data_IF_353073201530
#
_entry.id   IF_353073201530
#
_cell.length_a   1.000
_cell.length_b   1.000
_cell.length_c   1.000
_cell.angle_alpha   90.00
_cell.angle_beta   90.00
_cell.angle_gamma   90.00
#
_symmetry.space_group_name_H-M   'P 1'
#
loop_
_entity.id
_entity.type
_entity.pdbx_description
1 polymer ?
#
# COMPACT_ATOMS: atom_id res chain seq x y z
N UNK A 1 37.34 -19.09 -1.23
CA UNK A 1 36.60 -19.37 -0.29
C UNK A 1 34.65 -19.44 -0.74
N UNK A 2 33.86 -19.86 -1.45
CA UNK A 2 33.20 -19.99 -2.31
C UNK A 2 31.76 -18.65 -2.09
N UNK A 3 31.87 -17.30 -2.73
CA UNK A 3 30.97 -16.87 -3.50
C UNK A 3 29.43 -17.73 -3.15
N UNK A 4 29.05 -17.32 -2.34
CA UNK A 4 27.10 -18.19 -1.63
C UNK A 4 26.59 -17.03 -2.45
N UNK A 5 25.82 -16.91 -2.69
CA UNK A 5 24.54 -16.21 -3.38
C UNK A 5 23.80 -15.50 -2.34
N UNK A 6 23.60 -14.24 -2.53
CA UNK A 6 22.84 -12.84 -2.18
C UNK A 6 21.68 -13.36 -2.77
N UNK A 7 20.68 -14.17 -2.24
CA UNK A 7 19.32 -15.44 -2.66
C UNK A 7 18.51 -13.86 -2.59
N UNK A 8 17.30 -14.50 -3.20
CA UNK A 8 16.31 -13.20 -3.60
C UNK A 8 15.48 -13.41 -2.47
N UNK A 9 15.55 -13.70 -1.57
CA UNK A 9 14.63 -13.90 -0.25
C UNK A 9 14.21 -12.28 -0.07
N UNK A 10 12.98 -12.20 -0.07
CA UNK A 10 12.98 -10.88 0.53
C UNK A 10 13.38 -10.78 1.64
N UNK A 11 13.91 -10.27 2.30
CA UNK A 11 14.11 -10.10 3.85
C UNK A 11 13.11 -10.22 4.50
N UNK A 12 13.90 -11.66 5.27
CA UNK A 12 12.70 -11.83 5.94
C UNK A 12 11.95 -11.42 7.36
N UNK A 13 13.08 -10.63 8.14
CA UNK A 13 12.80 -9.34 8.74
C UNK A 13 11.67 -8.15 8.28
N UNK A 14 11.73 -7.87 6.77
CA UNK A 14 11.20 -7.11 6.07
C UNK A 14 9.36 -7.79 6.36
N UNK A 15 9.23 -8.93 6.01
CA UNK A 15 7.98 -9.88 5.89
C UNK A 15 7.94 -9.92 7.48
N UNK A 16 8.47 -10.15 8.85
CA UNK A 16 8.07 -10.22 9.83
C UNK A 16 7.55 -8.88 10.65
N UNK A 17 8.58 -8.04 9.94
CA UNK A 17 8.46 -6.89 10.61
C UNK A 17 8.13 -5.56 10.23
N UNK A 18 7.26 -6.00 8.98
CA UNK A 18 6.35 -4.96 8.53
C UNK A 18 4.37 -4.22 9.34
N UNK A 19 4.65 -3.33 8.95
CA UNK A 19 3.24 -3.17 9.26
C UNK A 19 2.18 -3.79 8.37
N UNK A 20 0.90 -3.67 8.95
CA UNK A 20 -0.30 -4.57 8.24
C UNK A 20 -0.44 -4.12 6.92
N UNK A 21 -0.28 -2.98 6.59
CA UNK A 21 -0.48 -2.56 5.10
C UNK A 21 0.55 -3.19 4.00
N UNK A 22 1.75 -3.90 4.73
CA UNK A 22 2.40 -4.67 4.05
C UNK A 22 2.60 -6.46 3.82
N UNK A 23 2.26 -6.38 5.34
CA UNK A 23 2.22 -7.78 5.70
C UNK A 23 1.12 -8.42 6.65
N UNK A 24 0.23 -9.51 6.60
CA UNK A 24 -0.90 -9.64 7.65
C UNK A 24 -0.32 -11.33 7.84
N UNK A 25 0.30 -11.26 8.87
CA UNK A 25 0.97 -11.94 9.50
C UNK A 25 -0.44 -12.90 10.33
N UNK A 26 -0.97 -14.32 9.91
CA UNK A 26 -2.08 -14.99 10.56
C UNK A 26 -1.42 -15.60 11.72
N UNK A 27 -0.01 -15.95 11.76
CA UNK A 27 -0.14 -16.70 13.30
C UNK A 27 -0.01 -15.34 14.11
N UNK A 28 0.02 -14.09 14.12
CA UNK A 28 0.12 -13.51 15.04
C UNK A 28 -1.61 -13.15 15.30
N UNK A 29 -2.05 -13.11 14.61
CA UNK A 29 -3.68 -12.94 14.35
C UNK A 29 -4.40 -13.99 14.53
N UNK A 30 -3.98 -15.42 14.49
CA UNK A 30 -4.72 -16.52 15.37
C UNK A 30 -3.95 -16.23 17.21
N UNK A 31 -3.17 -15.82 17.66
CA UNK A 31 -2.30 -16.01 18.60
C UNK A 31 -3.00 -14.77 19.61
N UNK A 32 -2.91 -13.79 18.78
CA UNK A 32 -4.47 -12.34 19.20
C UNK A 32 -5.83 -13.16 19.69
N UNK A 33 -6.81 -14.00 19.76
CA UNK A 33 -7.79 -14.55 19.45
C UNK A 33 -8.60 -14.08 18.13
N UNK A 34 -8.19 -13.55 17.34
CA UNK A 34 -8.88 -13.44 15.73
C UNK A 34 -9.26 -14.65 15.25
N UNK A 35 -10.63 -14.45 14.36
CA UNK A 35 -11.14 -15.66 13.71
C UNK A 35 -10.29 -15.54 12.58
N UNK A 36 -9.47 -16.69 11.90
CA UNK A 36 -9.38 -17.12 10.51
C UNK A 36 -9.96 -16.41 9.58
N UNK A 37 -8.45 -16.14 8.50
CA UNK A 37 -9.17 -15.42 7.54
C UNK A 37 -9.43 -16.98 6.50
N UNK A 38 -8.55 -17.95 6.32
CA UNK A 38 -9.02 -18.88 5.65
C UNK A 38 -9.56 -20.01 6.09
N UNK A 39 -10.11 -21.13 5.21
CA UNK A 39 -10.81 -22.33 6.00
C UNK A 39 -9.41 -23.13 6.17
N UNK A 40 -8.62 -23.06 5.55
CA UNK A 40 -7.57 -23.89 5.32
C UNK A 40 -6.33 -23.64 6.43
N UNK A 41 -6.54 -24.60 7.60
CA UNK A 41 -5.30 -24.61 8.37
C UNK A 41 -4.39 -23.55 8.48
N UNK A 42 -3.22 -24.45 7.41
CA UNK A 42 -2.14 -24.52 6.81
C UNK A 42 -1.61 -22.80 6.44
N UNK A 43 -2.96 -22.26 5.48
CA UNK A 43 -2.91 -21.19 4.93
C UNK A 43 -2.99 -19.93 6.50
N UNK A 44 -3.72 -20.41 7.78
CA UNK A 44 -3.59 -19.66 8.82
C UNK A 44 -2.40 -19.61 9.47
N UNK A 45 -1.36 -20.55 9.07
CA UNK A 45 0.13 -20.42 9.70
C UNK A 45 0.86 -19.92 8.58
N UNK A 46 0.64 -18.71 8.19
CA UNK A 46 1.37 -18.19 7.16
C UNK A 46 1.40 -16.55 7.03
N UNK A 47 2.28 -15.91 6.58
CA UNK A 47 1.93 -14.64 6.55
C UNK A 47 1.93 -14.65 4.60
N UNK A 48 0.93 -13.52 4.93
CA UNK A 48 0.41 -13.21 3.64
C UNK A 48 1.56 -11.62 3.30
N UNK A 49 2.25 -11.40 2.13
CA UNK A 49 2.49 -10.34 1.95
C UNK A 49 2.62 -9.96 0.69
N UNK A 50 2.62 -8.21 0.59
CA UNK A 50 2.91 -7.52 -0.03
C UNK A 50 4.78 -6.70 -0.60
N UNK A 51 4.90 -6.96 -1.97
CA UNK A 51 6.18 -6.92 -2.53
C UNK A 51 6.49 -5.97 -3.31
N UNK A 52 7.87 -5.68 -4.41
CA UNK A 52 8.05 -5.02 -5.42
C UNK A 52 7.72 -6.01 -6.30
N UNK A 53 7.03 -5.55 -7.70
CA UNK A 53 7.14 -6.67 -8.65
C UNK A 53 8.42 -5.92 -9.80
N UNK A 54 9.32 -6.82 -9.47
CA UNK A 54 11.07 -6.54 -10.42
C UNK A 54 10.49 -6.36 -11.82
N UNK A 55 9.45 -7.03 -12.48
CA UNK A 55 9.08 -6.95 -13.96
C UNK A 55 8.90 -5.78 -14.62
N UNK A 56 8.34 -4.94 -13.55
CA UNK A 56 7.30 -3.61 -14.04
C UNK A 56 8.08 -2.63 -13.88
N UNK A 57 8.65 -2.04 -15.22
CA UNK A 57 9.57 -0.75 -14.84
C UNK A 57 8.34 0.55 -14.24
N UNK A 58 8.32 1.42 -13.24
CA UNK A 58 8.22 2.45 -12.81
C UNK A 58 8.18 3.85 -14.02
N UNK A 59 9.51 3.46 -14.73
CA UNK A 59 10.07 4.76 -15.24
C UNK A 59 9.34 5.30 -16.31
N UNK A 60 8.13 4.24 -16.71
CA UNK A 60 7.05 5.28 -17.33
C UNK A 60 5.65 6.40 -16.88
N UNK A 61 6.35 6.11 -15.46
CA UNK A 61 5.39 7.35 -14.67
C UNK A 61 4.01 7.00 -14.24
N UNK A 62 3.48 8.58 -13.52
CA UNK A 62 2.03 8.33 -13.52
C UNK A 62 1.39 8.56 -14.89
N UNK A 63 1.96 8.64 -15.71
CA UNK A 63 1.28 8.99 -17.65
C UNK A 63 1.22 7.55 -17.93
N UNK A 64 1.85 6.49 -17.70
CA UNK A 64 1.64 5.16 -18.20
C UNK A 64 0.09 4.56 -17.58
N UNK A 65 0.20 4.59 -16.36
CA UNK A 65 -1.24 4.30 -15.42
C UNK A 65 -2.33 5.18 -15.85
N UNK A 66 -1.93 6.50 -16.52
CA UNK A 66 -3.09 7.22 -16.89
C UNK A 66 -3.94 7.00 -18.34
N UNK A 67 -2.51 6.36 -19.02
CA UNK A 67 -2.83 5.54 -20.32
C UNK A 67 -3.22 4.02 -20.73
N UNK A 68 -3.33 3.43 -19.49
CA UNK A 68 -3.77 1.77 -19.71
C UNK A 68 -4.44 1.41 -18.93
N UNK A 69 -5.31 0.51 -19.02
CA UNK A 69 -5.93 -0.36 -17.81
C UNK A 69 -5.07 -1.08 -17.14
N UNK A 70 -5.53 -0.90 -15.89
CA UNK A 70 -4.64 -1.22 -14.50
C UNK A 70 -4.10 -2.77 -14.36
N UNK A 71 -4.92 -3.92 -15.17
CA UNK A 71 -4.95 -5.16 -14.81
C UNK A 71 -3.37 -5.46 -15.48
N UNK A 72 -2.75 -4.20 -16.28
CA UNK A 72 -1.44 -4.32 -17.19
C UNK A 72 -0.26 -3.51 -16.58
N UNK A 73 -0.78 -3.27 -15.41
CA UNK A 73 0.46 -2.31 -14.73
C UNK A 73 0.43 -2.85 -12.89
N UNK A 74 1.22 -3.67 -12.49
CA UNK A 74 1.33 -4.63 -11.42
C UNK A 74 2.01 -4.30 -10.83
N UNK A 75 2.90 -3.08 -10.17
CA UNK A 75 4.18 -2.80 -9.58
C UNK A 75 4.42 -3.72 -8.38
N UNK A 76 3.56 -4.26 -7.48
CA UNK A 76 3.36 -4.74 -6.34
C UNK A 76 2.27 -6.18 -6.62
N UNK A 77 3.76 -6.93 -6.17
CA UNK A 77 3.37 -8.78 -5.83
C UNK A 77 2.76 -9.54 -4.67
N UNK A 78 2.00 -10.05 -5.10
CA UNK A 78 1.33 -10.44 -3.59
C UNK A 78 2.17 -12.12 -3.45
N UNK A 79 2.59 -12.75 -2.57
CA UNK A 79 2.80 -13.50 -2.22
C UNK A 79 2.47 -14.14 -0.74
N UNK A 80 3.14 -15.42 -0.29
CA UNK A 80 2.86 -15.98 0.84
C UNK A 80 4.26 -16.41 1.38
N UNK A 81 4.24 -16.27 2.36
CA UNK A 81 5.63 -16.89 3.63
C UNK A 81 4.87 -18.13 4.32
N UNK A 82 5.69 -19.18 4.01
CA UNK A 82 5.03 -20.49 4.56
C UNK A 82 6.54 -20.83 5.49
N UNK A 83 6.31 -20.57 6.74
CA UNK A 83 7.33 -20.88 7.38
C UNK A 83 7.63 -22.46 8.02
N UNK A 84 8.82 -22.76 7.85
CA UNK A 84 9.27 -23.48 8.35
C UNK A 84 8.88 -24.33 9.89
N UNK A 85 8.62 -22.95 10.92
CA UNK A 85 7.89 -23.37 12.32
C UNK A 85 7.36 -21.97 12.11
N UNK A 86 6.19 -22.45 12.72
CA UNK A 86 5.43 -21.16 12.75
C UNK A 86 5.71 -20.68 14.35
N UNK A 87 6.17 -21.40 15.16
CA UNK A 87 6.31 -20.74 16.43
C UNK A 87 7.81 -20.10 16.28
N UNK A 88 8.74 -20.06 15.31
CA UNK A 88 9.97 -19.77 14.90
C UNK A 88 10.05 -19.40 13.67
N UNK A 89 9.44 -18.27 13.15
CA UNK A 89 9.54 -18.01 11.80
C UNK A 89 10.98 -17.26 11.44
N UNK A 90 11.99 -17.22 12.73
CA UNK A 90 13.17 -17.18 12.37
C UNK A 90 14.15 -17.95 11.46
N UNK A 91 13.35 -19.18 11.78
CA UNK A 91 13.77 -20.26 10.90
C UNK A 91 14.15 -20.84 9.77
N UNK A 92 13.51 -19.64 9.83
CA UNK A 92 13.24 -19.53 7.59
C UNK A 92 11.72 -20.18 7.05
N UNK A 93 11.79 -20.25 6.14
CA UNK A 93 10.70 -20.84 5.39
C UNK A 93 10.82 -20.84 3.60
N UNK A 94 9.70 -20.55 2.96
CA UNK A 94 9.53 -20.58 1.72
C UNK A 94 8.48 -19.89 1.44
N UNK A 95 8.63 -18.73 0.27
CA UNK A 95 7.98 -17.64 -0.37
C UNK A 95 7.13 -18.16 -1.53
N UNK A 96 6.23 -18.45 -1.59
CA UNK A 96 4.88 -18.21 -2.69
C UNK A 96 4.37 -17.27 -3.44
N UNK A 97 5.13 -16.65 -4.43
CA UNK A 97 4.50 -15.08 -5.36
C UNK A 97 3.46 -16.09 -6.22
N UNK A 98 2.38 -15.09 -5.94
CA UNK A 98 1.17 -15.66 -6.52
C UNK A 98 0.95 -15.69 -7.87
N UNK A 99 1.78 -14.68 -9.03
CA UNK A 99 2.00 -14.55 -10.07
C UNK A 99 2.87 -15.03 -11.01
N UNK A 100 4.05 -16.18 -10.35
CA UNK A 100 4.85 -16.73 -10.81
C UNK A 100 4.43 -18.50 -11.22
N UNK A 101 5.33 -19.08 -12.35
CA UNK A 101 5.10 -19.75 -13.13
C UNK A 101 4.28 -20.65 -12.33
N UNK A 102 4.87 -21.61 -11.30
CA UNK A 102 4.41 -22.64 -11.10
C UNK A 102 3.69 -22.31 -9.46
N UNK A 103 3.05 -21.70 -9.37
CA UNK A 103 2.22 -21.18 -8.32
C UNK A 103 1.57 -22.06 -7.60
N UNK A 104 1.05 -22.73 -8.41
CA UNK A 104 -0.17 -23.95 -8.51
C UNK A 104 0.22 -25.19 -7.68
N UNK A 105 1.23 -25.48 -8.05
CA UNK A 105 1.65 -26.53 -8.17
C UNK A 105 2.73 -26.10 -6.07
N UNK A 106 3.71 -24.80 -6.27
CA UNK A 106 3.85 -25.12 -4.90
C UNK A 106 2.39 -24.47 -3.85
N UNK A 107 1.67 -23.98 -4.21
CA UNK A 107 0.03 -23.60 -2.96
C UNK A 107 0.20 -25.30 -2.54
N UNK A 108 0.03 -26.51 -3.85
CA UNK A 108 -0.31 -27.76 -3.44
C UNK A 108 0.23 -28.39 -2.75
N UNK A 109 1.94 -28.04 -2.80
CA UNK A 109 2.97 -29.05 -2.18
C UNK A 109 2.78 -28.62 -0.98
N UNK A 110 3.65 -27.06 -0.32
CA UNK A 110 3.56 -26.75 0.91
C UNK A 110 2.39 -26.65 1.91
N UNK A 111 1.08 -25.95 1.16
CA UNK A 111 -0.33 -26.06 2.00
C UNK A 111 -1.54 -26.98 1.97
N UNK A 112 -1.17 -27.66 1.04
CA UNK A 112 -2.05 -28.85 0.21
C UNK A 112 -3.54 -28.34 -0.22
N UNK A 113 -3.66 -26.81 -0.79
CA UNK A 113 -4.17 -26.17 -1.65
C UNK A 113 -4.15 -26.48 -3.18
N UNK A 114 -5.43 -27.54 -3.51
CA UNK A 114 -5.78 -28.00 -4.81
C UNK A 114 -6.55 -26.93 -5.37
N UNK A 115 -6.07 -25.76 -6.50
CA UNK A 115 -7.15 -25.10 -7.29
C UNK A 115 -8.08 -25.35 -7.92
N UNK A 116 -8.06 -26.56 -8.19
CA UNK A 116 -9.12 -27.84 -9.05
C UNK A 116 -9.60 -28.55 -8.14
N UNK A 117 -9.66 -28.68 -6.81
CA UNK A 117 -10.86 -28.93 -6.18
C UNK A 117 -11.82 -28.54 -5.99
N UNK A 118 -13.09 -29.65 -6.30
CA UNK A 118 -14.73 -28.97 -6.01
C UNK A 118 -15.08 -29.38 -4.19
N UNK A 119 -14.13 -28.67 -3.48
CA UNK A 119 -14.28 -28.70 -2.24
C UNK A 119 -14.90 -27.34 -2.07
N UNK A 120 -16.32 -27.20 -1.58
CA UNK A 120 -16.70 -25.69 -1.49
C UNK A 120 -15.52 -24.77 -0.59
N UNK A 121 -14.93 -25.69 0.70
CA UNK A 121 -13.94 -24.43 1.54
C UNK A 121 -12.57 -24.24 0.93
N UNK A 122 -11.86 -25.34 -0.26
CA UNK A 122 -10.96 -24.63 -0.69
C UNK A 122 -11.94 -23.68 -2.07
N UNK A 123 -12.42 -23.82 -2.60
CA UNK A 123 -13.01 -22.59 -3.65
C UNK A 123 -13.09 -20.89 -3.19
N UNK A 124 -13.65 -21.45 -1.61
CA UNK A 124 -13.41 -20.00 -0.89
C UNK A 124 -11.98 -19.48 -0.76
N UNK A 125 -11.39 -19.79 -0.12
CA UNK A 125 -9.74 -19.34 -0.01
C UNK A 125 -9.08 -19.54 -1.11
N UNK A 126 -9.50 -19.95 -1.74
CA UNK A 126 -8.92 -19.79 -3.21
C UNK A 126 -10.02 -18.17 -3.85
N UNK A 127 -11.07 -17.76 -4.08
CA UNK A 127 -11.37 -16.49 -4.14
C UNK A 127 -10.83 -15.48 -3.25
N UNK A 128 -10.73 -16.12 -2.19
CA UNK A 128 -10.21 -14.72 -0.89
C UNK A 128 -8.61 -14.56 -1.95
N UNK A 129 -7.32 -15.57 -2.05
CA UNK A 129 -6.39 -15.32 -2.57
C UNK A 129 -6.25 -14.30 -3.99
N UNK A 130 -7.47 -14.83 -4.51
CA UNK A 130 -7.51 -14.19 -5.93
C UNK A 130 -8.19 -12.42 -5.45
N UNK A 131 -9.02 -12.18 -4.77
CA UNK A 131 -9.40 -11.03 -4.27
C UNK A 131 -8.05 -10.32 -3.78
N UNK A 132 -7.30 -11.01 -2.93
CA UNK A 132 -6.00 -10.50 -2.12
C UNK A 132 -5.02 -9.89 -3.22
N UNK A 133 -4.83 -10.50 -4.15
CA UNK A 133 -4.25 -10.16 -5.17
C UNK A 133 -4.21 -9.06 -6.33
N UNK A 134 -5.72 -8.45 -6.45
CA UNK A 134 -6.04 -7.64 -7.14
C UNK A 134 -6.03 -6.43 -6.55
N UNK A 135 -5.59 -6.01 -5.15
CA UNK A 135 -5.61 -5.22 -4.45
C UNK A 135 -3.93 -4.94 -4.48
N UNK A 136 -3.27 -3.44 -3.98
CA UNK A 136 -2.49 -2.95 -4.11
C UNK A 136 -1.38 -3.13 -2.76
N UNK A 137 -2.31 -3.23 -1.61
CA UNK A 137 -1.60 -2.96 -0.15
C UNK A 137 -2.77 -3.92 0.49
N UNK A 138 -2.24 -4.52 1.88
CA UNK A 138 -2.97 -5.21 2.58
C UNK A 138 -3.91 -4.76 3.86
N UNK A 139 -3.67 -3.03 3.89
CA UNK A 139 -4.27 -2.53 4.51
C UNK A 139 -6.02 -2.86 5.01
N UNK A 140 -5.94 -2.67 6.47
CA UNK A 140 -7.57 -3.53 6.59
C UNK A 140 -8.74 -3.27 6.17
N UNK A 141 -8.58 -1.93 5.56
CA UNK A 141 -9.93 -0.93 4.97
C UNK A 141 -10.38 -1.28 3.87
N UNK A 142 -8.88 -1.39 2.66
CA UNK A 142 -8.95 -2.12 1.53
C UNK A 142 -9.24 -3.70 1.56
N UNK A 143 -8.70 -3.97 1.78
CA UNK A 143 -8.98 -5.90 2.43
C UNK A 143 -10.44 -6.13 2.74
N UNK A 144 -11.08 -5.37 3.50
CA UNK A 144 -12.83 -5.63 4.13
C UNK A 144 -13.52 -4.79 2.60
N UNK A 145 -13.46 -3.77 2.17
CA UNK A 145 -14.36 -3.17 1.38
C UNK A 145 -14.04 -4.32 -0.36
N UNK A 146 -12.77 -4.92 -1.02
CA UNK A 146 -13.05 -5.56 -1.93
C UNK A 146 -13.29 -7.02 -1.27
N UNK A 147 -13.09 -7.53 -0.07
CA UNK A 147 -13.74 -9.08 -0.03
C UNK A 147 -15.21 -8.88 0.11
N UNK A 148 -15.42 -8.01 0.70
CA UNK A 148 -17.48 -7.64 0.86
C UNK A 148 -17.61 -7.64 -0.43
N UNK A 149 -17.17 -6.39 -1.62
CA UNK A 149 -17.30 -6.17 -2.73
C UNK A 149 -17.58 -7.79 -3.25
N UNK A 150 -16.90 -8.84 -3.43
CA UNK A 150 -16.71 -9.81 -3.78
C UNK A 150 -17.53 -11.11 -3.35
N UNK A 151 -18.53 -10.45 -2.54
CA UNK A 151 -19.10 -10.89 -1.27
C UNK A 151 -18.59 -12.10 -0.72
N UNK A 152 -17.47 -11.99 0.24
CA UNK A 152 -16.98 -12.36 1.11
C UNK A 152 -17.25 -11.64 2.39
N UNK A 153 -18.12 -12.02 3.07
CA UNK A 153 -18.39 -11.79 3.93
C UNK A 153 -17.63 -11.98 5.47
N UNK A 154 -16.89 -11.52 5.67
CA UNK A 154 -15.20 -11.93 6.60
C UNK A 154 -15.93 -11.53 8.44
N UNK A 155 -15.70 -11.85 9.05
CA UNK A 155 -16.20 -11.53 10.76
C UNK A 155 -15.46 -10.25 10.79
N UNK A 156 -15.72 -9.39 11.69
CA UNK A 156 -14.96 -8.10 11.80
C UNK A 156 -14.27 -8.12 12.59
N UNK A 157 -13.35 -8.95 13.12
CA UNK A 157 -12.10 -9.11 14.03
C UNK A 157 -11.06 -10.05 13.41
N UNK A 158 -11.20 -10.64 11.56
CA UNK A 158 -10.16 -11.23 11.15
C UNK A 158 -9.13 -10.09 10.67
N UNK A 159 -9.06 -9.05 10.67
CA UNK A 159 -7.89 -8.21 10.14
C UNK A 159 -7.21 -6.96 11.16
N UNK A 160 -7.88 -7.57 12.70
CA UNK A 160 -7.72 -6.38 13.86
C UNK A 160 -7.64 -4.86 13.12
N UNK A 161 -7.44 -4.24 14.31
CA UNK A 161 -7.97 -2.94 14.32
C UNK A 161 -8.20 -2.14 13.86
N UNK A 162 -9.28 -1.82 12.95
CA UNK A 162 -9.78 -1.21 11.32
C UNK A 162 -10.59 0.16 12.51
N UNK A 163 -11.27 -0.08 13.12
CA UNK A 163 -12.21 0.69 13.47
C UNK A 163 -11.52 2.44 13.59
N UNK A 164 -10.27 2.51 14.41
CA UNK A 164 -9.68 3.88 15.07
C UNK A 164 -9.57 4.81 13.33
N UNK A 165 -8.73 3.87 12.63
CA UNK A 165 -8.01 3.90 10.99
C UNK A 165 -9.55 4.20 10.22
N UNK A 166 -10.26 3.63 10.21
CA UNK A 166 -11.51 3.58 9.23
C UNK A 166 -12.05 5.05 9.87
N UNK A 167 -12.60 5.54 11.18
CA UNK A 167 -12.76 6.67 11.60
C UNK A 167 -12.09 7.97 11.05
N UNK A 168 -10.78 7.48 11.49
CA UNK A 168 -9.48 8.87 10.82
C UNK A 168 -9.90 9.19 9.08
N UNK A 169 -9.91 8.16 8.42
CA UNK A 169 -10.01 8.06 7.07
C UNK A 169 -11.46 8.69 7.22
N UNK A 170 -12.74 8.26 7.36
CA UNK A 170 -13.92 9.30 7.93
C UNK A 170 -13.86 10.52 7.87
N UNK A 171 -13.23 10.94 8.87
CA UNK A 171 -13.43 12.10 9.48
C UNK A 171 -12.40 13.25 8.44
N UNK A 172 -11.26 12.39 7.75
CA UNK A 172 -11.09 13.14 6.83
C UNK A 172 -11.55 13.15 5.40
N UNK A 173 -12.12 12.20 5.08
CA UNK A 173 -13.24 12.30 4.04
C UNK A 173 -14.30 13.58 4.23
N UNK A 174 -14.98 13.66 5.67
CA UNK A 174 -16.25 14.26 6.33
C UNK A 174 -15.51 15.71 6.27
N UNK A 175 -14.04 15.84 6.43
CA UNK A 175 -13.61 17.68 6.00
C UNK A 175 -13.26 17.81 4.59
N UNK A 176 -13.23 16.89 4.01
CA UNK A 176 -13.52 17.42 2.79
C UNK A 176 -14.56 17.88 1.47
N UNK A 177 -15.87 16.81 2.57
CA UNK A 177 -17.20 16.82 1.77
C UNK A 177 -17.86 18.37 2.30
N UNK A 178 -17.66 18.83 3.64
CA UNK A 178 -17.96 19.50 4.02
C UNK A 178 -18.14 21.00 3.21
N UNK A 179 -17.41 21.17 2.72
CA UNK A 179 -16.91 22.99 1.77
C UNK A 179 -17.37 22.27 0.39
N UNK A 180 -17.63 21.30 -0.22
CA UNK A 180 -18.24 20.80 -1.34
C UNK A 180 -20.19 20.87 -1.02
N UNK A 181 -20.12 20.48 -0.02
CA UNK A 181 -21.75 20.33 0.65
C UNK A 181 -22.16 22.39 0.91
N UNK A 182 -21.19 22.66 1.48
CA UNK A 182 -22.02 23.84 1.64
C UNK A 182 -21.66 25.03 0.35
N UNK A 183 -21.10 24.82 -1.07
CA UNK A 183 -21.25 25.08 -1.95
C UNK A 183 -22.50 24.51 -2.50
N UNK A 184 -22.81 23.76 -2.73
CA UNK A 184 -24.08 22.54 -3.40
C UNK A 184 -25.93 23.46 -2.62
N UNK A 185 -25.83 23.48 -1.27
CA UNK A 185 -27.15 24.08 -0.64
C UNK A 185 -26.96 25.45 -0.05
N UNK A 186 -25.49 26.31 -0.22
CA UNK A 186 -25.48 26.88 0.09
C UNK A 186 -24.78 27.35 1.92
N UNK A 187 -24.19 27.88 1.93
CA UNK A 187 -23.27 28.13 3.28
C UNK A 187 -24.52 28.07 4.10
N UNK A 188 -24.22 27.26 5.49
CA UNK A 188 -25.28 26.92 6.27
C UNK A 188 -24.90 27.97 7.97
N UNK A 189 -26.17 29.11 7.85
CA UNK A 189 -25.83 29.69 8.94
C UNK A 189 -25.70 29.34 10.05
N UNK A 190 -24.91 29.73 10.73
CA UNK A 190 -24.84 29.24 12.59
C UNK A 190 -25.84 28.91 13.37
N UNK A 191 -26.08 27.55 13.57
CA UNK A 191 -27.61 27.14 14.07
C UNK A 191 -28.67 26.41 12.74
N UNK A 192 -28.26 26.93 11.62
CA UNK A 192 -29.17 25.89 10.56
C UNK A 192 -29.20 24.15 11.03
N UNK A 193 -29.96 23.54 11.62
CA UNK A 193 -30.75 22.47 11.55
C UNK A 193 -30.45 21.47 10.45
N UNK A 194 -31.45 21.85 9.90
CA UNK A 194 -31.64 21.52 8.43
C UNK A 194 -30.44 20.75 7.25
N UNK A 195 -29.51 22.26 7.13
CA UNK A 195 -28.24 21.95 6.72
C UNK A 195 -27.16 21.30 7.35
N UNK A 196 -27.59 21.08 8.62
CA UNK A 196 -26.70 19.92 9.25
C UNK A 196 -26.96 18.64 8.94
N UNK A 197 -27.70 17.98 9.35
CA UNK A 197 -29.15 16.89 9.09
C UNK A 197 -28.93 16.50 7.23
N UNK A 198 -28.62 17.58 6.11
CA UNK A 198 -28.42 17.39 5.19
C UNK A 198 -26.75 16.86 4.78
N UNK A 199 -26.27 17.97 5.80
CA UNK A 199 -25.01 17.26 5.65
C UNK A 199 -24.42 16.22 5.90
N UNK A 200 -25.18 15.42 7.05
CA UNK A 200 -25.28 14.05 7.76
C UNK A 200 -25.56 13.10 6.77
N UNK A 201 -27.08 13.05 6.42
CA UNK A 201 -27.59 11.88 5.18
C UNK A 201 -26.75 11.88 3.52
N UNK A 202 -25.71 13.12 3.56
CA UNK A 202 -24.80 12.94 2.25
C UNK A 202 -23.45 12.20 3.04
N UNK A 203 -23.31 12.56 4.20
CA UNK A 203 -21.96 11.92 4.34
C UNK A 203 -22.48 10.03 4.78
N UNK A 204 -23.53 9.77 5.41
CA UNK A 204 -24.16 8.72 5.24
C UNK A 204 -23.90 7.82 3.31
N UNK A 205 -24.09 8.78 2.63
CA UNK A 205 -24.80 7.97 1.13
C UNK A 205 -23.71 7.93 0.87
N UNK A 206 -22.09 8.28 1.15
CA UNK A 206 -21.00 7.93 0.71
C UNK A 206 -20.25 6.68 0.79
N UNK A 207 -20.92 6.18 2.33
CA UNK A 207 -20.68 5.07 3.17
C UNK A 207 -21.39 4.15 2.30
N UNK A 208 -23.17 4.51 2.09
CA UNK A 208 -23.96 3.53 1.85
C UNK A 208 -24.35 4.37 0.17
N UNK A 209 -24.57 3.66 -0.58
CA UNK A 209 -24.35 4.42 -1.92
C UNK A 209 -26.00 4.05 -2.36
N UNK A 210 -26.43 3.16 -1.62
CA UNK A 210 -28.06 2.65 -1.90
C UNK A 210 -28.77 3.82 -1.17
N UNK A 211 -28.51 4.51 -0.28
CA UNK A 211 -29.29 5.60 0.06
C UNK A 211 -29.83 6.81 -1.08
N UNK A 212 -30.89 7.05 -1.22
CA UNK A 212 -31.33 8.11 -2.21
C UNK A 212 -30.91 9.11 -2.16
N UNK A 213 -30.06 9.80 -0.93
CA UNK A 213 -29.71 11.12 -1.39
C UNK A 213 -27.74 10.42 -1.90
N UNK A 214 -27.51 9.92 -2.20
CA UNK A 214 -26.47 9.75 -2.94
C UNK A 214 -27.14 10.17 -4.79
N UNK A 215 -27.54 9.82 -4.53
CA UNK A 215 -28.57 10.02 -6.51
C UNK A 215 -28.35 11.43 -6.78
N UNK A 216 -29.06 11.97 -5.32
CA UNK A 216 -29.33 13.33 -5.93
C UNK A 216 -28.17 14.30 -5.80
N UNK A 217 -27.12 13.55 -5.32
CA UNK A 217 -25.74 14.36 -5.00
C UNK A 217 -24.96 14.75 -6.45
N UNK A 218 -24.88 12.71 -6.82
CA UNK A 218 -24.46 12.89 -8.47
C UNK A 218 -24.93 13.27 -9.69
N UNK A 219 -26.46 13.32 -9.65
CA UNK A 219 -26.88 14.15 -10.34
C UNK A 219 -26.36 15.76 -10.50
N UNK A 220 -26.57 16.37 -9.47
CA UNK A 220 -25.74 17.74 -9.26
C UNK A 220 -24.21 18.36 -9.52
N UNK A 221 -23.66 16.91 -9.86
CA UNK A 221 -21.69 17.15 -10.51
C UNK A 221 -22.06 16.18 -11.55
N UNK A 222 -23.23 16.08 -12.37
CA UNK A 222 -23.26 15.32 -13.97
C UNK A 222 -22.32 14.27 -14.37
N UNK A 223 -23.30 13.17 -13.12
CA UNK A 223 -22.74 11.75 -12.73
C UNK A 223 -23.42 10.79 -13.16
N UNK A 224 -23.73 9.68 -13.59
CA UNK A 224 -24.73 8.87 -14.08
C UNK A 224 -24.44 8.44 -12.82
N UNK A 225 -26.42 7.44 -12.61
CA UNK A 225 -26.30 6.63 -11.36
C UNK A 225 -25.61 4.95 -11.54
N UNK A 226 -25.81 4.96 -12.34
CA UNK A 226 -24.42 3.75 -13.13
C UNK A 226 -23.27 3.92 -12.32
N UNK A 227 -22.67 5.03 -11.96
CA UNK A 227 -21.57 5.34 -11.86
C UNK A 227 -21.33 6.12 -10.62
N UNK A 228 -22.05 5.92 -9.51
CA UNK A 228 -22.21 6.82 -8.44
C UNK A 228 -21.07 5.71 -7.32
N UNK A 229 -21.59 4.39 -7.62
CA UNK A 229 -20.85 3.65 -6.52
C UNK A 229 -19.45 3.48 -6.73
N UNK A 230 -18.93 3.85 -8.02
CA UNK A 230 -17.36 3.49 -8.19
C UNK A 230 -16.93 4.58 -8.44
N UNK A 231 -17.75 6.03 -7.87
CA UNK A 231 -16.89 7.49 -8.09
C UNK A 231 -16.81 7.29 -6.88
N UNK A 232 -17.81 6.71 -6.04
CA UNK A 232 -17.80 6.59 -4.27
C UNK A 232 -16.18 5.93 -3.37
N UNK A 233 -16.46 4.47 -4.02
CA UNK A 233 -15.09 3.85 -4.26
C UNK A 233 -14.14 4.46 -4.65
N UNK A 234 -13.63 5.10 -5.72
CA UNK A 234 -12.40 5.87 -5.90
C UNK A 234 -12.05 6.91 -5.18
N UNK A 235 -13.24 7.88 -4.45
CA UNK A 235 -13.00 8.61 -4.10
C UNK A 235 -12.45 8.40 -2.39
N UNK A 236 -13.00 7.25 -1.75
CA UNK A 236 -12.82 7.04 -0.69
C UNK A 236 -11.16 6.35 -0.50
N UNK A 237 -10.86 5.39 -1.76
CA UNK A 237 -9.52 4.79 -1.69
C UNK A 237 -8.39 6.13 -2.16
N UNK A 238 -9.17 7.28 -3.16
CA UNK A 238 -7.49 8.16 -2.68
C UNK A 238 -7.53 9.07 -1.72
N UNK A 239 -8.35 8.93 -1.24
CA UNK A 239 -8.60 9.77 -0.07
C UNK A 239 -7.88 9.05 1.21
N UNK A 240 -7.75 7.77 1.30
CA UNK A 240 -7.59 6.27 2.05
C UNK A 240 -5.64 6.63 1.96
N UNK A 241 -5.19 6.70 0.61
CA UNK A 241 -3.79 6.60 0.40
C UNK A 241 -3.16 7.84 0.91
N UNK A 242 -4.01 9.19 0.47
CA UNK A 242 -3.47 10.65 1.32
C UNK A 242 -3.18 10.03 2.30
N UNK A 243 -4.45 9.83 3.08
CA UNK A 243 -4.17 10.30 4.89
C UNK A 243 -3.05 9.16 5.34
N UNK A 244 -2.89 7.95 4.58
CA UNK A 244 -2.03 7.21 5.27
C UNK A 244 -0.92 7.50 4.92
N UNK A 245 -0.12 8.29 3.46
CA UNK A 245 1.03 8.98 2.86
C UNK A 245 1.16 10.11 4.28
N UNK A 246 0.58 11.15 4.61
CA UNK A 246 1.03 12.18 5.13
C UNK A 246 0.86 11.53 6.60
N UNK A 247 0.56 10.56 7.09
CA UNK A 247 0.63 9.75 8.39
C UNK A 247 1.99 9.49 8.71
N UNK A 248 2.36 8.97 7.24
CA UNK A 248 4.55 8.37 7.49
C UNK A 248 5.29 9.46 7.60
N UNK A 249 4.70 10.69 5.84
CA UNK A 249 5.62 11.52 5.36
C UNK A 249 6.81 12.02 6.71
N UNK A 250 6.87 12.24 8.37
CA UNK A 250 7.51 12.99 8.94
C UNK A 250 8.95 11.62 9.12
N UNK A 251 8.29 10.41 9.01
CA UNK A 251 9.53 9.31 9.35
C UNK A 251 10.22 9.25 8.16
N UNK A 252 9.32 9.14 6.36
CA UNK A 252 9.92 9.51 5.30
C UNK A 252 11.27 10.76 5.33
N UNK A 253 10.60 11.59 5.99
CA UNK A 253 11.69 13.16 5.92
C UNK A 253 12.70 12.56 6.74
N UNK A 254 12.66 11.96 7.76
CA UNK A 254 13.87 11.32 8.60
C UNK A 254 15.06 10.75 7.30
N UNK A 255 14.49 9.68 6.49
CA UNK A 255 15.65 9.26 5.79
C UNK A 255 16.05 9.90 4.62
N UNK A 256 15.38 10.34 4.02
CA UNK A 256 15.87 11.95 3.12
C UNK A 256 16.85 12.44 3.69
N UNK A 257 16.56 13.10 4.66
CA UNK A 257 17.94 13.54 5.62
C UNK A 257 19.09 12.66 5.55
N UNK A 258 19.01 11.82 6.59
CA UNK A 258 19.86 10.82 6.10
C UNK A 258 20.52 10.82 5.14
N UNK A 259 20.34 10.76 3.73
CA UNK A 259 21.12 10.30 2.27
C UNK A 259 21.42 11.93 2.02
N UNK A 260 20.83 13.56 2.48
CA UNK A 260 21.77 14.43 2.20
C UNK A 260 22.47 14.62 3.75
N UNK A 261 22.58 14.15 4.72
CA UNK A 261 23.49 14.68 5.78
C UNK A 261 25.05 13.94 6.07
N UNK A 262 25.80 14.17 7.05
CA UNK A 262 27.09 13.63 6.98
C UNK A 262 26.82 12.36 7.47
N UNK A 263 25.62 11.56 8.15
CA UNK A 263 25.26 10.26 8.89
C UNK A 263 25.47 9.28 7.47
N UNK A 264 24.93 9.57 5.97
CA UNK A 264 25.33 9.17 4.89
C UNK A 264 27.11 8.56 4.32
N UNK A 265 27.92 9.36 5.33
CA UNK A 265 29.39 8.91 5.02
C UNK A 265 29.87 7.43 6.00
N UNK A 266 30.98 6.97 5.28
CA UNK A 266 30.82 5.80 6.42
C UNK A 266 31.99 6.29 7.25
N UNK A 267 31.49 5.72 8.81
CA UNK A 267 32.66 6.42 10.03
C UNK A 267 34.14 6.29 9.76
N UNK A 268 34.58 4.92 8.58
CA UNK A 268 35.82 4.61 8.90
C UNK A 268 36.13 4.34 7.63
N UNK A 269 35.91 5.70 7.05
CA UNK A 269 36.14 6.07 5.85
C UNK A 269 37.47 6.17 5.03
N UNK A 270 38.44 6.68 6.26
CA UNK A 270 40.48 6.93 5.97
C UNK A 270 40.65 5.24 6.03
N UNK A 271 39.79 4.06 6.39
CA UNK A 271 40.07 2.77 5.86
C UNK A 271 40.41 2.30 4.46
N UNK A 272 39.42 2.80 3.80
CA UNK A 272 39.10 2.74 2.04
C UNK A 272 39.83 3.94 1.36
N UNK A 273 40.50 3.24 0.05
CA UNK A 273 40.76 3.98 -1.07
C UNK A 273 39.77 4.99 -1.78
N UNK A 274 40.12 5.88 -2.57
CA UNK A 274 39.41 6.69 -2.79
C UNK A 274 38.43 6.53 -3.82
N UNK A 275 38.28 5.28 -4.62
CA UNK A 275 37.70 4.84 -5.90
C UNK A 275 36.58 4.11 -4.97
N UNK A 276 36.80 3.46 -4.01
CA UNK A 276 35.94 2.35 -2.79
C UNK A 276 35.00 3.37 -2.02
N UNK A 277 35.30 4.63 -1.71
CA UNK A 277 34.37 5.55 -1.12
C UNK A 277 33.33 6.61 -2.62
N UNK A 278 34.01 6.78 -3.96
CA UNK A 278 33.72 7.32 -5.19
C UNK A 278 32.40 6.36 -5.23
N UNK A 279 32.80 4.84 -5.12
CA UNK A 279 31.35 3.87 -5.71
C UNK A 279 30.12 3.92 -4.34
N UNK A 280 30.58 4.22 -3.11
CA UNK A 280 30.03 4.30 -2.13
C UNK A 280 28.76 5.57 -2.25
N UNK A 281 29.63 6.76 -2.61
CA UNK A 281 28.74 8.13 -3.01
C UNK A 281 27.94 7.43 -3.60
N UNK A 282 28.23 6.96 -5.38
CA UNK A 282 27.53 6.73 -6.47
C UNK A 282 26.60 6.01 -5.77
N UNK A 283 26.76 5.19 -5.13
CA UNK A 283 25.29 4.41 -4.79
C UNK A 283 24.37 5.17 -3.44
N UNK A 284 24.79 5.33 -2.79
CA UNK A 284 24.10 6.46 -1.58
C UNK A 284 23.37 7.48 -2.61
N UNK A 285 23.83 8.14 -3.59
CA UNK A 285 22.82 8.76 -4.92
C UNK A 285 21.74 8.55 -5.50
N UNK A 286 22.47 7.02 -6.24
CA UNK A 286 21.22 6.47 -6.74
C UNK A 286 20.04 5.97 -6.13
N UNK A 287 20.35 5.50 -4.70
CA UNK A 287 19.49 5.43 -3.61
C UNK A 287 18.87 6.02 -3.23
N UNK A 288 19.11 7.42 -3.19
CA UNK A 288 18.61 8.42 -2.98
C UNK A 288 17.50 8.78 -3.92
N UNK A 289 17.91 9.21 -5.58
CA UNK A 289 17.35 9.27 -6.42
C UNK A 289 16.39 8.84 -6.89
N UNK A 290 16.40 7.05 -6.45
CA UNK A 290 14.81 5.75 -6.53
C UNK A 290 13.92 6.83 -5.84
N UNK A 291 14.33 6.48 -4.16
CA UNK A 291 13.48 7.39 -2.79
C UNK A 291 13.02 8.45 -3.45
N UNK A 292 13.65 9.27 -4.15
CA UNK A 292 12.53 10.71 -4.35
C UNK A 292 11.86 10.99 -5.06
N UNK A 293 12.30 9.73 -6.23
CA UNK A 293 11.18 9.39 -7.60
C UNK A 293 10.07 8.65 -6.55
N UNK A 294 10.53 7.62 -6.38
CA UNK A 294 9.08 7.19 -5.44
C UNK A 294 7.98 8.74 -5.14
N UNK A 295 8.59 8.89 -4.06
CA UNK A 295 7.82 10.28 -3.25
C UNK A 295 7.49 10.97 -4.13
N UNK A 296 8.21 11.10 -4.92
CA UNK A 296 7.27 12.49 -6.31
C UNK A 296 6.55 11.81 -7.16
N UNK A 297 6.44 10.46 -7.28
CA UNK A 297 5.30 10.11 -8.01
C UNK A 297 4.18 10.07 -7.45
N UNK A 298 4.14 9.35 -5.82
CA UNK A 298 3.17 9.75 -5.15
C UNK A 298 2.68 11.18 -4.92
N UNK A 299 3.50 12.04 -4.84
CA UNK A 299 2.95 13.63 -4.62
C UNK A 299 1.74 13.86 -6.03
N UNK A 300 2.76 13.59 -7.03
CA UNK A 300 1.97 14.26 -8.18
C UNK A 300 0.67 13.96 -8.17
N UNK A 301 0.27 12.09 -7.82
CA UNK A 301 -0.96 12.01 -7.96
C UNK A 301 -2.00 12.78 -6.91
N UNK A 302 -1.34 13.34 -5.90
CA UNK A 302 -2.50 13.89 -5.05
C UNK A 302 -2.17 15.13 -5.11
N UNK A 303 -1.36 15.78 -5.95
CA UNK A 303 -1.40 17.23 -6.32
C UNK A 303 -2.27 17.56 -7.56
N UNK A 304 -2.81 16.26 -8.49
CA UNK A 304 -3.72 16.45 -9.56
C UNK A 304 -5.05 16.05 -8.73
N UNK A 305 -4.68 14.87 -7.74
CA UNK A 305 -6.11 15.26 -7.34
C UNK A 305 -7.07 16.43 -5.88
N UNK A 306 -6.43 17.41 -5.63
CA UNK A 306 -6.33 18.17 -4.85
C UNK A 306 -6.77 19.20 -5.64
N UNK A 307 -6.23 19.53 -6.91
CA UNK A 307 -6.01 20.80 -8.25
C UNK A 307 -7.76 20.15 -8.91
N UNK A 308 -7.90 18.76 -9.15
CA UNK A 308 -9.27 18.55 -9.25
C UNK A 308 -10.46 19.08 -8.23
N UNK A 309 -10.25 18.44 -6.73
CA UNK A 309 -11.12 18.92 -5.77
C UNK A 309 -11.29 20.22 -5.73
N UNK A 310 -10.06 21.12 -5.60
CA UNK A 310 -10.15 22.88 -5.83
C UNK A 310 -10.68 23.32 -6.90
N UNK A 311 -11.12 22.55 -8.04
CA UNK A 311 -11.91 23.61 -9.03
C UNK A 311 -12.96 22.87 -9.15
N UNK A 312 -13.48 21.48 -8.46
CA UNK A 312 -14.85 21.57 -7.73
C UNK A 312 -15.18 22.62 -6.58
N UNK A 313 -14.55 22.73 -6.30
CA UNK A 313 -14.80 23.28 -4.89
C UNK A 313 -15.06 25.22 -4.91
N UNK A 314 -14.10 25.60 -5.92
CA UNK A 314 -14.10 26.70 -6.32
C UNK A 314 -13.90 27.71 -7.76
N UNK A 315 -14.06 26.57 -8.86
CA UNK A 315 -13.74 26.66 -9.93
C UNK A 315 -14.91 26.29 -10.87
N UNK A 316 -15.72 25.99 -10.26
CA UNK A 316 -16.46 25.30 -11.51
C UNK A 316 -16.06 24.28 -12.34
N UNK A 317 -15.76 23.56 -12.18
CA UNK A 317 -15.19 22.32 -12.55
C UNK A 317 -15.20 20.84 -12.28
N UNK A 318 -16.88 20.35 -12.24
CA UNK A 318 -16.87 19.55 -11.99
C UNK A 318 -17.11 18.02 -12.51
N UNK A 319 -16.18 18.52 -14.22
CA UNK A 319 -16.19 17.72 -15.01
C UNK A 319 -14.44 16.88 -14.64
N UNK A 320 -13.43 17.64 -14.56
CA UNK A 320 -12.09 17.16 -13.95
C UNK A 320 -12.18 16.31 -13.21
N UNK A 321 -12.92 16.61 -12.08
CA UNK A 321 -13.00 15.89 -10.81
C UNK A 321 -13.42 14.82 -11.08
N UNK A 322 -14.69 14.43 -11.67
CA UNK A 322 -15.14 13.59 -12.25
C UNK A 322 -13.97 12.34 -12.91
N UNK A 323 -13.75 13.02 -14.17
CA UNK A 323 -12.41 12.46 -14.63
C UNK A 323 -10.88 11.97 -13.88
N UNK A 324 -10.85 12.67 -13.05
CA UNK A 324 -9.82 12.58 -12.09
C UNK A 324 -10.11 10.78 -11.35
N UNK A 325 -11.51 10.72 -10.69
CA UNK A 325 -12.06 9.95 -9.83
C UNK A 325 -12.26 8.72 -10.46
N UNK A 326 -12.40 8.78 -12.17
CA UNK A 326 -12.88 7.87 -13.30
C UNK A 326 -11.35 6.95 -12.99
N UNK A 327 -10.64 7.93 -13.47
CA UNK A 327 -9.23 7.15 -13.27
C UNK A 327 -8.34 6.37 -12.23
N UNK A 328 -9.08 7.02 -11.18
CA UNK A 328 -8.25 7.31 -10.18
C UNK A 328 -7.76 5.79 -9.43
N UNK A 329 -8.22 4.94 -9.88
CA UNK A 329 -8.12 3.02 -9.97
C UNK A 329 -7.02 2.96 -10.52
N UNK A 330 -6.36 3.46 -11.39
CA UNK A 330 -5.10 3.12 -12.17
C UNK A 330 -4.02 3.38 -11.03
N UNK A 331 -4.43 4.65 -10.23
CA UNK A 331 -3.06 5.45 -10.06
C UNK A 331 -2.78 4.19 -8.09
N UNK A 332 -3.94 3.23 -7.90
CA UNK A 332 -3.81 2.54 -6.58
C UNK A 332 -2.69 2.03 -6.32
N UNK A 333 -2.14 1.11 -7.72
CA UNK A 333 -0.57 0.11 -8.01
C UNK A 333 0.43 0.92 -7.56
N UNK A 334 0.31 2.51 -8.32
CA UNK A 334 1.66 2.99 -7.98
C UNK A 334 1.45 3.34 -6.60
N UNK A 335 0.35 3.72 -5.76
CA UNK A 335 0.14 4.73 -4.38
C UNK A 335 0.73 3.19 -3.23
N UNK A 336 0.27 1.75 -4.23
CA UNK A 336 0.71 1.02 -3.21
C UNK A 336 2.10 1.02 -3.06
N UNK A 337 2.62 0.92 -4.18
CA UNK A 337 3.95 -0.02 -4.49
C UNK A 337 4.44 1.94 -3.59
N UNK A 338 4.64 2.62 -3.85
CA UNK A 338 5.23 3.68 -3.19
C UNK A 338 5.01 3.61 -1.73
N UNK A 339 3.92 3.40 -0.96
CA UNK A 339 3.47 3.32 0.33
C UNK A 339 4.86 2.44 0.62
N UNK A 340 4.57 0.63 0.12
CA UNK A 340 5.33 0.03 0.48
C UNK A 340 6.87 0.03 0.47
N UNK A 341 7.67 0.90 -0.55
CA UNK A 341 8.92 1.27 -0.78
C UNK A 341 9.19 2.22 0.36
N UNK A 342 8.54 3.26 0.35
CA UNK A 342 8.70 4.45 1.41
C UNK A 342 8.77 3.82 3.03
N UNK A 343 7.82 2.97 3.42
CA UNK A 343 7.17 2.14 4.43
C UNK A 343 8.91 1.79 5.16
N UNK A 344 9.15 0.69 4.00
CA UNK A 344 10.51 -0.44 3.90
C UNK A 344 11.42 0.75 4.17
N UNK A 345 11.84 1.60 3.37
CA UNK A 345 13.24 2.49 3.70
C UNK A 345 13.03 2.68 5.16
N UNK A 346 12.20 3.42 5.35
CA UNK A 346 12.08 3.99 6.91
C UNK A 346 12.47 2.57 7.97
N UNK A 347 11.46 1.58 7.32
CA UNK A 347 11.64 0.54 8.54
C UNK A 347 13.34 -0.12 8.84
N UNK A 348 14.06 -0.29 7.30
CA UNK A 348 15.34 -0.75 7.50
C UNK A 348 16.08 0.41 8.03
N UNK A 349 15.85 1.55 7.82
CA UNK A 349 17.08 2.89 8.28
C UNK A 349 16.70 3.09 9.98
N UNK A 350 15.42 2.78 10.50
CA UNK A 350 15.40 2.61 11.54
C UNK A 350 15.75 1.41 12.49
N UNK A 351 15.65 0.64 11.91
CA UNK A 351 16.43 -1.02 12.82
C UNK A 351 17.95 -0.80 12.50
N UNK A 352 18.38 -0.11 12.00
CA UNK A 352 19.82 -0.17 11.84
C UNK A 352 20.62 0.71 13.08
N UNK A 353 19.90 2.06 12.80
CA UNK A 353 19.62 3.23 13.71
C UNK A 353 19.32 3.14 15.19
N UNK A 354 19.26 1.66 15.34
CA UNK A 354 19.01 1.37 16.98
C UNK A 354 19.30 1.88 18.23
N UNK A 355 20.21 2.95 17.83
CA UNK A 355 21.13 3.57 18.94
C UNK A 355 20.35 5.15 19.30
N UNK A 356 20.51 5.06 20.91
CA UNK A 356 19.99 6.08 21.47
C UNK A 356 20.00 7.34 20.45
N UNK A 357 21.14 7.26 19.81
CA UNK A 357 21.56 8.56 19.43
C UNK A 357 22.21 8.33 17.73
N UNK A 358 21.85 9.05 16.92
CA UNK A 358 22.40 8.46 15.49
C UNK A 358 23.19 9.01 15.37
N UNK A 359 24.11 7.99 14.22
CA UNK A 359 25.61 7.59 14.40
C UNK A 359 25.87 7.36 12.94
N UNK A 360 26.65 8.18 12.33
CA UNK A 360 27.48 7.61 11.14
C UNK A 360 27.94 6.23 11.24
N UNK A 361 27.03 5.40 9.86
CA UNK A 361 27.80 3.85 10.17
C UNK A 361 28.86 3.31 9.48
N UNK A 362 29.71 2.38 9.42
CA UNK A 362 30.66 1.14 8.91
C UNK A 362 30.58 1.55 7.56
N UNK A 363 31.64 1.35 6.47
CA UNK A 363 31.38 0.91 5.05
C UNK A 363 30.59 -0.06 5.05
N UNK A 364 30.51 -1.48 5.08
CA UNK A 364 30.12 -2.64 5.20
C UNK A 364 28.51 -2.27 5.67
N UNK A 365 28.64 -2.20 6.67
CA UNK A 365 26.97 -1.73 7.61
C UNK A 365 25.86 -0.90 6.53
N UNK A 366 26.55 0.23 5.68
CA UNK A 366 25.79 1.58 5.00
C UNK A 366 25.92 0.23 3.52
N UNK A 367 27.04 0.02 3.16
CA UNK A 367 26.77 -0.95 1.82
C UNK A 367 25.79 -1.74 1.91
N UNK A 368 26.01 -2.70 3.19
CA UNK A 368 24.50 -3.87 3.13
C UNK A 368 22.81 -3.22 3.34
N UNK A 369 23.10 -1.98 3.99
CA UNK A 369 21.81 -1.50 3.97
C UNK A 369 21.38 -0.86 2.94
N UNK A 370 22.30 -0.13 1.88
CA UNK A 370 22.03 0.61 0.57
C UNK A 370 21.45 -0.72 -0.48
N UNK A 371 22.02 -1.87 -0.57
CA UNK A 371 21.82 -2.89 -1.18
C UNK A 371 20.35 -3.21 -1.00
N UNK A 372 19.90 -3.60 0.52
CA UNK A 372 18.78 -3.85 1.06
C UNK A 372 17.30 -2.84 0.29
N UNK A 373 17.71 -1.55 0.51
CA UNK A 373 16.96 -0.16 0.36
C UNK A 373 16.76 0.01 -1.30
N UNK A 374 17.74 -0.32 -2.00
CA UNK A 374 18.17 -0.35 -3.41
C UNK A 374 17.12 -1.66 -4.02
N UNK A 375 17.16 -2.74 -3.74
CA UNK A 375 16.34 -4.08 -3.65
C UNK A 375 14.67 -3.38 -3.64
N UNK A 376 14.47 -2.78 -2.49
CA UNK A 376 12.99 -2.83 -2.62
C UNK A 376 12.55 -0.98 -3.39
N UNK A 377 13.37 -0.66 -3.53
CA UNK A 377 13.16 0.83 -4.17
C UNK A 377 12.96 0.89 -5.87
N UNK A 378 13.92 -0.52 -6.42
CA UNK A 378 13.45 -1.08 -7.82
C UNK A 378 12.42 -1.52 -8.08
N UNK A 379 11.62 -0.96 -8.95
CA UNK A 379 10.65 -2.27 -9.70
C UNK A 379 11.39 -2.70 -11.02
N UNK A 380 13.01 -2.47 -10.77
CA UNK A 380 13.67 -3.26 -12.28
C UNK A 380 14.28 -3.94 -11.38
N UNK A 381 14.68 -5.40 -11.28
CA UNK A 381 15.79 -5.75 -11.03
C UNK A 381 15.78 -6.53 -12.51
N UNK A 382 16.56 -6.10 -13.32
CA UNK A 382 17.49 -6.68 -14.51
C UNK A 382 17.93 -7.91 -13.90
N UNK A 383 17.48 -9.27 -14.08
CA UNK A 383 18.29 -10.59 -14.18
C UNK A 383 19.68 -10.41 -14.43
N UNK A 384 20.98 -10.55 -13.39
CA UNK A 384 22.00 -11.40 -13.83
C UNK A 384 21.71 -12.90 -13.27
#
# INVERSE_FOLDING_TARGET
MSKKAFNRSPLLDVIIGSDSSMSLNMIENAAAGRDPLFHNRFMNDCILFKYPNFEVQLSEGVEAAAKGPAAEFRPVETAIYVPNDPENLQAGGFAIYLRQRDFEHLLRHHLGLNLNAEDADFAIDVKILRVIDTIPSLDPYLLRSELSHAGLNLAENVFGASEREEDNIRRKIEGRIGPIIDRAVGKAAAGDTAAQAYRKRFIDAIWNPDLPEAELFIKSFGIDKAETQRIFIAWKGITYYQVKFESFAPSLRVVLDFFRGPLSRPRDASSYNRMELEQMAMHVQATRTKLENVVKNCRQIFVDYNKAYDGLVNGDKPLAFKEFLTTAHNYYWILGFCSTASKNATGILTRIMQAEQPHPLRYEELDAMLKQMNALLNSSVKSL
#
